data_IF_995936031686
#
_entry.id   IF_995936031686
#
_cell.length_a   1.000
_cell.length_b   1.000
_cell.length_c   1.000
_cell.angle_alpha   90.00
_cell.angle_beta   90.00
_cell.angle_gamma   90.00
#
_symmetry.space_group_name_H-M   'P 1'
#
loop_
_entity.id
_entity.type
_entity.pdbx_description
1 polymer ?
#
# COMPACT_ATOMS: atom_id res chain seq x y z
N UNK A 1 -10.24 -53.69 -22.31
CA UNK A 1 -10.81 -53.05 -21.83
C UNK A 1 -10.36 -51.88 -20.60
N UNK A 2 -9.91 -51.29 -20.62
CA UNK A 2 -9.48 -50.14 -20.02
C UNK A 2 -9.04 -48.55 -20.85
N UNK A 3 -10.17 -47.88 -21.39
CA UNK A 3 -9.71 -46.51 -22.11
C UNK A 3 -10.86 -45.77 -21.22
N UNK A 4 -10.65 -45.05 -20.37
CA UNK A 4 -11.60 -43.43 -19.90
C UNK A 4 -10.71 -42.83 -18.50
N UNK A 5 -9.21 -42.74 -18.78
CA UNK A 5 -9.22 -41.68 -16.95
C UNK A 5 -7.86 -40.82 -18.17
N UNK A 6 -7.95 -39.86 -19.44
CA UNK A 6 -7.37 -39.13 -20.02
C UNK A 6 -7.98 -37.78 -20.37
N UNK A 7 -8.87 -37.99 -20.41
CA UNK A 7 -10.10 -36.57 -20.63
C UNK A 7 -10.80 -35.76 -19.82
N UNK A 8 -10.01 -36.31 -18.73
CA UNK A 8 -10.75 -35.08 -17.18
C UNK A 8 -9.39 -34.38 -17.00
N UNK A 9 -8.33 -34.46 -17.38
CA UNK A 9 -7.14 -34.17 -16.71
C UNK A 9 -6.83 -32.84 -17.56
N UNK A 10 -6.73 -33.00 -18.80
CA UNK A 10 -6.62 -32.35 -19.67
C UNK A 10 -7.95 -31.05 -20.09
N UNK A 11 -9.18 -31.15 -19.43
CA UNK A 11 -10.19 -30.61 -19.46
C UNK A 11 -10.13 -29.20 -18.24
N UNK A 12 -9.61 -29.66 -17.43
CA UNK A 12 -9.68 -29.32 -16.02
C UNK A 12 -8.13 -27.94 -16.12
N UNK A 13 -7.40 -29.12 -16.87
CA UNK A 13 -5.67 -28.17 -17.46
C UNK A 13 -6.01 -26.71 -18.38
N UNK A 14 -6.71 -26.95 -19.11
CA UNK A 14 -7.94 -25.93 -20.43
C UNK A 14 -8.34 -24.57 -19.31
N UNK A 15 -9.23 -25.04 -18.60
CA UNK A 15 -10.07 -24.51 -17.72
C UNK A 15 -9.28 -23.04 -17.02
N UNK A 16 -8.22 -23.85 -16.12
CA UNK A 16 -7.63 -23.13 -15.23
C UNK A 16 -6.74 -21.83 -15.96
N UNK A 17 -6.19 -22.19 -17.48
CA UNK A 17 -5.62 -21.34 -18.01
C UNK A 17 -6.19 -20.27 -18.53
N UNK A 18 -7.29 -20.31 -18.70
CA UNK A 18 -8.25 -19.15 -19.86
C UNK A 18 -8.62 -18.36 -18.69
N UNK A 19 -8.81 -18.76 -16.83
CA UNK A 19 -9.57 -18.15 -16.11
C UNK A 19 -8.40 -17.07 -15.92
N UNK A 20 -7.08 -16.79 -16.34
CA UNK A 20 -5.81 -15.50 -16.24
C UNK A 20 -5.80 -14.79 -17.32
N UNK A 21 -6.70 -14.90 -18.44
CA UNK A 21 -6.41 -13.92 -19.33
C UNK A 21 -7.48 -12.72 -19.29
N UNK A 22 -7.14 -11.49 -18.76
CA UNK A 22 -8.16 -10.28 -19.35
C UNK A 22 -8.40 -10.35 -20.96
N UNK A 23 -9.91 -9.95 -21.16
CA UNK A 23 -10.08 -9.63 -22.87
C UNK A 23 -8.95 -8.55 -22.41
N UNK A 24 -8.79 -8.34 -24.13
CA UNK A 24 -8.46 -7.17 -24.38
C UNK A 24 -8.86 -5.53 -23.99
N UNK A 25 -10.82 -5.27 -24.04
CA UNK A 25 -11.14 -4.61 -23.78
C UNK A 25 -11.14 -4.08 -21.97
N UNK A 26 -10.79 -5.12 -21.50
CA UNK A 26 -10.63 -4.65 -20.22
C UNK A 26 -9.01 -4.59 -19.63
N UNK A 27 -8.20 -4.96 -20.54
CA UNK A 27 -6.38 -4.79 -20.26
C UNK A 27 -6.84 -3.42 -20.94
N UNK A 28 -7.04 -2.77 -22.30
CA UNK A 28 -7.49 -1.25 -22.45
C UNK A 28 -7.86 -0.06 -21.55
N UNK A 29 -8.86 -0.96 -20.74
CA UNK A 29 -9.45 0.28 -19.72
C UNK A 29 -8.90 0.14 -18.83
N UNK A 30 -7.74 -0.67 -18.15
CA UNK A 30 -7.25 -0.92 -16.80
C UNK A 30 -5.60 -0.02 -17.48
N UNK A 31 -5.63 0.01 -18.96
CA UNK A 31 -3.62 0.82 -19.34
C UNK A 31 -4.74 2.91 -19.01
N UNK A 32 -5.46 2.49 -19.84
CA UNK A 32 -6.07 4.32 -19.89
C UNK A 32 -6.73 4.48 -18.51
N UNK A 33 -7.27 3.81 -17.49
CA UNK A 33 -7.59 4.00 -15.55
C UNK A 33 -6.13 4.55 -14.90
N UNK A 34 -5.13 3.78 -15.47
CA UNK A 34 -3.67 4.30 -15.01
C UNK A 34 -3.28 5.05 -15.68
N UNK A 35 -3.00 5.44 -16.47
CA UNK A 35 -2.98 6.56 -17.73
C UNK A 35 -3.67 7.81 -16.98
N UNK A 36 -4.42 7.66 -16.48
CA UNK A 36 -5.57 9.05 -15.98
C UNK A 36 -5.23 9.03 -14.66
N UNK A 37 -4.89 8.16 -13.45
CA UNK A 37 -3.95 8.03 -12.77
C UNK A 37 -2.69 8.77 -12.52
N UNK A 38 -2.24 8.18 -13.65
CA UNK A 38 -0.81 9.12 -13.46
C UNK A 38 -0.79 10.45 -13.90
N UNK A 39 -1.75 10.73 -14.82
CA UNK A 39 -1.81 12.12 -15.68
C UNK A 39 -2.26 13.02 -13.91
N UNK A 40 -3.35 12.50 -13.33
CA UNK A 40 -4.12 12.90 -12.14
C UNK A 40 -2.86 13.18 -10.55
N UNK A 41 -2.12 12.02 -10.76
CA UNK A 41 -0.88 12.05 -9.65
C UNK A 41 0.16 13.03 -10.10
N UNK A 42 0.76 13.31 -11.44
CA UNK A 42 1.40 14.55 -12.01
C UNK A 42 1.17 15.62 -11.40
N UNK A 43 -0.49 15.99 -11.05
CA UNK A 43 -1.07 17.72 -10.77
C UNK A 43 -0.34 17.57 -9.49
N UNK A 44 -0.14 16.35 -8.40
CA UNK A 44 0.00 16.53 -6.91
C UNK A 44 1.24 17.03 -6.67
N UNK A 45 1.16 18.27 -5.25
CA UNK A 45 2.33 18.40 -5.07
C UNK A 45 2.54 17.88 -3.61
N UNK A 46 3.46 17.14 -4.00
CA UNK A 46 3.74 15.71 -2.90
C UNK A 46 4.90 16.37 -2.38
N UNK A 47 4.77 16.13 -1.01
CA UNK A 47 5.63 16.19 -0.24
C UNK A 47 6.00 14.93 0.94
N UNK A 48 7.15 14.73 1.06
CA UNK A 48 7.92 13.52 1.91
C UNK A 48 8.88 13.68 2.73
N UNK A 49 8.18 13.05 4.14
CA UNK A 49 9.02 13.21 5.69
C UNK A 49 9.78 11.52 5.69
N UNK A 50 10.46 11.83 6.34
CA UNK A 50 11.03 10.92 7.31
C UNK A 50 11.94 9.49 6.28
N UNK A 51 11.54 9.77 4.77
CA UNK A 51 12.07 8.63 4.02
C UNK A 51 13.74 8.66 4.15
N UNK A 52 14.35 9.56 3.92
CA UNK A 52 15.57 9.72 3.75
C UNK A 52 16.64 9.12 5.24
N UNK A 53 15.86 9.44 6.58
CA UNK A 53 16.08 9.02 7.66
C UNK A 53 16.63 7.65 7.67
N UNK A 54 15.21 6.81 7.15
CA UNK A 54 14.65 5.69 6.91
C UNK A 54 15.78 5.12 6.21
N UNK A 55 16.32 5.36 4.67
CA UNK A 55 17.59 4.91 4.30
C UNK A 55 18.63 5.30 4.95
N UNK A 56 18.58 6.08 5.28
CA UNK A 56 20.47 6.14 6.55
C UNK A 56 20.34 4.98 7.31
N UNK A 57 19.40 4.81 7.85
CA UNK A 57 19.50 3.77 9.22
C UNK A 57 19.50 2.05 7.95
N UNK A 58 19.05 2.00 7.20
CA UNK A 58 18.84 0.94 6.57
C UNK A 58 20.29 -0.03 5.62
N UNK A 59 21.38 1.12 6.01
CA UNK A 59 22.80 0.76 5.78
C UNK A 59 23.15 -0.69 5.86
N UNK A 60 22.67 -1.25 7.31
CA UNK A 60 23.01 -2.61 7.63
C UNK A 60 22.14 -4.02 7.65
N UNK A 61 20.70 -3.40 7.23
CA UNK A 61 19.69 -3.87 6.69
C UNK A 61 18.58 -3.03 6.11
N UNK A 62 18.65 -2.98 4.44
CA UNK A 62 17.62 -2.16 3.78
C UNK A 62 16.03 -2.96 4.35
N UNK A 63 15.75 -3.69 4.67
CA UNK A 63 14.66 -4.26 3.98
C UNK A 63 13.90 -4.37 5.62
N UNK A 64 12.16 -3.73 4.77
CA UNK A 64 11.04 -3.17 6.03
C UNK A 64 10.09 -3.98 5.70
N UNK A 65 9.42 -3.87 6.33
CA UNK A 65 7.75 -4.29 6.22
C UNK A 65 7.10 -2.84 6.41
N UNK A 66 6.45 -2.27 5.53
CA UNK A 66 5.58 -1.18 4.96
C UNK A 66 4.38 -1.34 5.51
N UNK A 67 4.06 -0.81 6.49
CA UNK A 67 1.79 -0.67 6.91
C UNK A 67 1.54 0.76 6.71
N UNK A 68 0.55 0.95 6.18
CA UNK A 68 -0.67 2.07 5.56
C UNK A 68 -2.10 1.45 5.63
N UNK A 69 -2.89 2.76 5.58
CA UNK A 69 -4.18 2.45 5.88
C UNK A 69 -5.33 1.93 4.43
N UNK A 70 -5.56 1.36 4.12
CA UNK A 70 -6.28 1.19 3.00
C UNK A 70 -6.90 1.97 1.82
N UNK A 71 -7.42 3.09 2.67
CA UNK A 71 -8.11 4.53 2.53
C UNK A 71 -7.01 4.91 1.88
N UNK A 72 -5.97 4.95 1.93
CA UNK A 72 -4.76 6.10 1.93
C UNK A 72 -3.43 5.30 0.46
N UNK A 73 -4.01 4.12 0.25
CA UNK A 73 -2.92 3.69 -0.84
C UNK A 73 -2.66 3.93 -1.95
N UNK A 74 -4.03 4.99 -2.70
CA UNK A 74 -3.58 5.98 -4.15
C UNK A 74 -2.32 6.59 -3.57
N UNK A 75 -2.48 7.47 -3.10
CA UNK A 75 -1.71 8.81 -2.59
C UNK A 75 -0.43 8.09 -2.45
N UNK A 76 0.01 6.94 -1.48
CA UNK A 76 0.87 6.40 -1.00
C UNK A 76 1.79 5.90 -2.12
N UNK A 77 0.83 4.81 -3.16
CA UNK A 77 1.50 4.26 -3.91
C UNK A 77 2.27 5.07 -5.32
N UNK A 78 1.55 6.04 -5.34
CA UNK A 78 2.00 7.34 -6.18
C UNK A 78 3.41 7.92 -5.67
N UNK A 79 3.59 8.01 -4.71
CA UNK A 79 4.40 8.73 -3.66
C UNK A 79 5.47 7.58 -3.77
N UNK A 80 5.33 6.61 -3.42
CA UNK A 80 6.63 5.63 -2.61
C UNK A 80 6.95 5.44 -4.02
N UNK A 81 8.48 5.43 -4.39
CA UNK A 81 9.23 5.55 -5.38
C UNK A 81 10.57 4.00 -5.09
N UNK A 82 10.02 3.11 -3.89
CA UNK A 82 10.75 2.17 -3.75
C UNK A 82 10.43 0.73 -4.19
N UNK A 83 11.01 -0.11 -4.90
CA UNK A 83 10.52 -1.63 -5.20
C UNK A 83 10.17 -2.08 -3.76
N UNK A 84 8.74 -2.04 -3.95
CA UNK A 84 7.91 -3.12 -3.10
C UNK A 84 7.04 -4.48 -3.79
N UNK A 85 6.79 -5.01 -2.69
CA UNK A 85 6.15 -5.98 -2.72
C UNK A 85 4.59 -5.83 -2.32
N UNK A 86 3.33 -5.52 -3.08
CA UNK A 86 2.26 -5.21 -2.10
C UNK A 86 1.73 -6.69 -2.21
N UNK A 87 0.85 -7.35 -1.06
CA UNK A 87 -0.44 -8.08 -1.02
C UNK A 87 -1.60 -7.64 -1.79
N UNK A 88 -1.56 -8.60 -2.24
CA UNK A 88 -3.41 -8.32 -3.19
C UNK A 88 -4.29 -9.60 -2.77
N UNK A 89 -5.45 -9.33 -3.03
CA UNK A 89 -6.72 -10.13 -2.70
C UNK A 89 -6.43 -11.18 -3.86
N UNK A 90 -6.90 -12.20 -3.82
CA UNK A 90 -6.68 -13.81 -4.32
C UNK A 90 -8.15 -13.58 -5.53
N UNK A 91 -8.84 -12.57 -5.51
CA UNK A 91 -10.37 -12.33 -5.99
C UNK A 91 -9.60 -11.96 -7.42
N UNK A 92 -10.79 -11.86 -8.39
CA UNK A 92 -10.73 -11.75 -9.68
C UNK A 92 -10.60 -10.06 -10.12
N UNK A 93 -10.76 -9.09 -8.95
CA UNK A 93 -10.63 -7.57 -8.74
C UNK A 93 -9.06 -7.47 -8.94
N UNK A 94 -8.05 -8.06 -8.03
CA UNK A 94 -6.97 -8.10 -7.76
C UNK A 94 -6.21 -8.38 -8.51
N UNK A 95 -6.57 -9.01 -9.73
CA UNK A 95 -5.81 -8.57 -10.96
C UNK A 95 -5.40 -7.37 -11.70
N UNK A 96 -6.83 -6.84 -11.24
CA UNK A 96 -6.73 -5.23 -11.98
C UNK A 96 -5.86 -4.45 -10.93
N UNK A 97 -6.11 -4.41 -9.59
CA UNK A 97 -4.99 -4.18 -8.69
C UNK A 97 -3.84 -4.31 -9.31
N UNK A 98 -3.61 -5.67 -9.18
CA UNK A 98 -2.11 -5.75 -9.46
C UNK A 98 -1.30 -5.33 -10.64
N UNK A 99 -2.16 -5.02 -11.85
CA UNK A 99 -1.87 -4.50 -12.65
C UNK A 99 -1.60 -2.54 -12.65
N UNK A 100 -2.38 -1.97 -11.77
CA UNK A 100 -2.05 -0.82 -11.27
C UNK A 100 -1.27 -0.53 -10.37
N UNK A 101 -1.04 -1.75 -9.83
CA UNK A 101 0.32 -1.73 -8.69
C UNK A 101 1.76 -1.29 -9.20
N UNK A 102 1.51 -2.47 -10.58
CA UNK A 102 2.84 -2.81 -11.74
C UNK A 102 2.78 -1.36 -12.36
N UNK A 103 2.16 -0.34 -12.88
CA UNK A 103 2.22 0.68 -13.25
C UNK A 103 3.22 1.82 -12.60
N UNK A 104 2.97 1.62 -11.35
CA UNK A 104 3.61 2.56 -10.72
C UNK A 104 4.97 2.05 -9.74
N UNK A 105 5.52 0.91 -10.38
CA UNK A 105 6.76 0.29 -9.96
C UNK A 105 6.72 -0.54 -8.47
N UNK A 106 5.73 -1.05 -8.43
CA UNK A 106 5.36 -2.21 -7.31
C UNK A 106 4.80 -3.48 -8.13
N UNK A 107 5.58 -4.77 -7.10
CA UNK A 107 4.78 -6.01 -7.58
C UNK A 107 3.92 -6.14 -6.85
N UNK A 108 3.19 -7.54 -7.26
CA UNK A 108 2.28 -7.77 -6.37
C UNK A 108 2.11 -9.57 -5.87
N UNK A 109 1.77 -9.91 -4.58
CA UNK A 109 1.99 -11.34 -4.45
C UNK A 109 0.55 -11.34 -3.98
N UNK A 110 0.18 -12.55 -3.52
CA UNK A 110 -1.37 -13.09 -3.73
C UNK A 110 -1.62 -13.57 -1.97
N UNK A 111 -2.73 -13.02 -1.79
CA UNK A 111 -3.11 -13.43 -0.16
C UNK A 111 -4.02 -12.65 0.61
N UNK A 112 -5.06 -12.94 1.40
CA UNK A 112 -5.70 -12.39 2.00
C UNK A 112 -6.05 -12.78 3.41
N UNK A 113 -6.32 -12.11 4.60
CA UNK A 113 -6.63 -12.47 5.88
C UNK A 113 -7.74 -13.50 6.09
N UNK A 114 -8.24 -13.63 5.22
CA UNK A 114 -9.72 -14.62 5.03
C UNK A 114 -9.70 -16.29 4.67
N UNK A 115 -8.68 -16.28 3.66
CA UNK A 115 -8.62 -17.60 2.87
C UNK A 115 -6.80 -17.67 2.51
N UNK A 116 -5.95 -18.70 3.06
CA UNK A 116 -4.86 -18.64 2.43
C UNK A 116 -3.71 -17.57 3.37
N UNK A 117 -4.40 -16.74 4.11
CA UNK A 117 -3.80 -15.93 5.32
C UNK A 117 -2.27 -16.89 5.60
N UNK A 118 -1.78 -17.66 6.05
CA UNK A 118 -1.01 -18.55 6.22
C UNK A 118 0.51 -18.59 5.21
N UNK A 119 -0.49 -19.02 4.01
CA UNK A 119 0.38 -18.89 2.54
C UNK A 119 0.86 -17.80 1.93
N UNK A 120 -0.03 -16.77 2.10
CA UNK A 120 0.55 -16.05 2.03
C UNK A 120 1.59 -14.55 2.87
N UNK A 121 1.46 -15.19 4.22
CA UNK A 121 2.36 -14.75 5.08
C UNK A 121 3.95 -15.21 4.60
N UNK A 122 3.81 -16.74 4.44
CA UNK A 122 4.93 -17.33 4.12
C UNK A 122 5.74 -16.70 2.70
N UNK A 123 4.81 -16.47 1.66
CA UNK A 123 5.53 -15.82 0.51
C UNK A 123 5.61 -14.57 0.69
N UNK A 124 5.35 -13.57 1.88
CA UNK A 124 5.27 -12.50 2.19
C UNK A 124 7.25 -12.10 3.02
N UNK A 125 7.18 -13.61 3.73
CA UNK A 125 8.73 -13.97 4.40
C UNK A 125 9.36 -14.03 3.72
N UNK A 126 9.38 -15.03 2.52
CA UNK A 126 10.32 -15.70 1.26
C UNK A 126 10.81 -13.78 0.66
N UNK A 127 9.78 -13.19 0.68
CA UNK A 127 9.81 -11.95 -0.58
C UNK A 127 10.90 -10.91 0.60
N UNK A 128 10.66 -10.80 1.42
CA UNK A 128 11.33 -9.82 2.66
C UNK A 128 12.88 -10.45 2.36
N UNK A 129 12.82 -11.86 2.90
CA UNK A 129 14.15 -12.35 2.61
C UNK A 129 15.00 -12.40 1.88
N UNK A 130 14.39 -12.29 0.51
CA UNK A 130 15.13 -12.22 -0.89
C UNK A 130 15.32 -10.83 -1.00
N UNK A 131 15.33 -9.84 -0.43
CA UNK A 131 15.59 -8.28 -0.18
C UNK A 131 14.84 -7.37 -0.54
N UNK A 132 13.88 -8.00 -0.80
CA UNK A 132 12.58 -6.71 -1.09
C UNK A 132 11.55 -6.49 0.21
N UNK A 133 11.49 -4.76 -0.13
CA UNK A 133 10.65 -4.93 0.96
C UNK A 133 9.25 -5.15 0.56
N UNK A 134 8.27 -5.30 1.44
CA UNK A 134 6.98 -5.70 1.60
C UNK A 134 6.06 -4.36 1.73
N UNK A 135 4.52 -4.48 1.42
CA UNK A 135 3.90 -3.15 1.87
C UNK A 135 2.34 -4.01 2.29
N UNK A 136 1.81 -3.74 3.26
CA UNK A 136 0.47 -4.45 3.44
C UNK A 136 -0.55 -3.13 4.50
N UNK A 137 -1.70 -3.51 3.86
CA UNK A 137 -2.83 -2.89 4.91
C UNK A 137 -2.96 -3.32 5.88
N UNK A 138 -2.78 -2.99 6.82
CA UNK A 138 -3.71 -4.05 8.26
C UNK A 138 -4.72 -4.10 8.69
N UNK A 139 -5.73 -3.00 7.76
CA UNK A 139 -7.04 -2.64 8.44
C UNK A 139 -7.99 -3.68 7.36
N UNK A 140 -7.13 -4.31 6.29
CA UNK A 140 -7.24 -5.48 5.16
C UNK A 140 -8.47 -4.81 4.31
N UNK A 141 -8.93 -5.68 3.33
CA UNK A 141 -9.84 -5.41 1.98
C UNK A 141 -11.63 -5.16 2.82
N UNK A 142 -11.55 -5.39 4.41
CA UNK A 142 -13.19 -5.70 4.71
C UNK A 142 -13.20 -4.66 6.04
N UNK A 143 -11.87 -3.80 6.47
CA UNK A 143 -11.92 -3.70 8.01
C UNK A 143 -12.04 -3.99 8.96
N UNK A 144 -12.66 -3.23 9.83
CA UNK A 144 -13.49 -2.09 9.98
C UNK A 144 -12.05 -1.07 9.60
N UNK A 145 -12.42 0.02 9.51
CA UNK A 145 -11.80 1.61 9.19
C UNK A 145 -10.59 1.66 10.16
N UNK A 146 -9.44 1.84 9.88
CA UNK A 146 -7.49 1.89 10.68
C UNK A 146 -7.81 0.98 11.92
N UNK A 147 -8.57 -0.83 11.86
CA UNK A 147 -8.00 -1.23 12.53
C UNK A 147 -6.90 -2.32 12.19
N UNK A 148 -6.22 -2.95 12.98
CA UNK A 148 -4.82 -3.72 12.86
C UNK A 148 -4.75 -4.61 12.84
N UNK A 149 -4.66 -5.51 11.87
CA UNK A 149 -4.75 -7.27 12.29
C UNK A 149 -3.56 -8.07 12.11
N UNK A 150 -3.04 -8.83 13.06
CA UNK A 150 -1.78 -8.97 13.41
C UNK A 150 -1.15 -10.08 12.14
N UNK A 151 -1.31 -10.27 11.39
CA UNK A 151 -1.29 -10.74 10.00
C UNK A 151 0.43 -9.68 9.80
N UNK A 152 0.52 -8.50 9.80
CA UNK A 152 1.55 -7.60 9.48
C UNK A 152 2.88 -7.84 10.64
N UNK A 153 2.38 -7.96 11.74
CA UNK A 153 3.62 -8.08 13.00
C UNK A 153 4.01 -9.75 13.36
N UNK A 154 3.00 -10.57 13.01
CA UNK A 154 3.35 -12.38 12.38
C UNK A 154 4.51 -12.25 11.45
N UNK A 155 4.22 -11.52 9.98
CA UNK A 155 4.94 -11.23 8.99
C UNK A 155 6.14 -10.80 9.11
N UNK A 156 6.40 -9.74 9.92
CA UNK A 156 7.56 -8.66 10.10
C UNK A 156 7.77 -9.62 11.19
N UNK A 157 7.82 -9.94 12.11
CA UNK A 157 9.03 -11.07 13.00
C UNK A 157 9.02 -12.30 12.77
N UNK A 158 8.68 -13.11 11.80
CA UNK A 158 9.05 -14.28 11.27
C UNK A 158 9.95 -14.16 9.93
N UNK A 159 9.89 -12.69 9.43
CA UNK A 159 11.60 -12.12 8.48
C UNK A 159 12.38 -11.62 8.96
N UNK A 160 12.39 -11.21 10.71
CA UNK A 160 12.99 -10.27 11.35
C UNK A 160 13.40 -9.23 10.71
N UNK A 161 12.56 -8.43 10.66
CA UNK A 161 12.21 -7.00 9.98
C UNK A 161 11.39 -5.95 10.72
N UNK A 162 12.00 -4.75 10.67
CA UNK A 162 10.88 -4.16 11.44
C UNK A 162 9.59 -3.07 10.57
N UNK A 163 8.38 -2.74 11.08
CA UNK A 163 7.88 -2.51 10.54
C UNK A 163 7.65 -0.74 10.64
N UNK A 164 7.66 -0.02 9.42
CA UNK A 164 7.57 1.21 8.84
C UNK A 164 6.22 2.05 8.33
N UNK A 165 5.61 2.37 9.43
CA UNK A 165 4.43 3.02 8.82
C UNK A 165 4.21 3.97 7.53
N UNK A 166 3.56 3.89 6.78
CA UNK A 166 3.31 5.47 5.76
C UNK A 166 1.85 5.42 5.59
N UNK A 167 2.11 6.79 5.68
CA UNK A 167 0.58 7.87 6.00
C UNK A 167 0.45 8.87 4.90
N UNK A 168 -0.65 9.28 4.76
CA UNK A 168 -0.84 10.15 3.36
C UNK A 168 -1.57 10.93 4.23
N UNK A 169 -1.67 12.98 4.24
CA UNK A 169 -2.18 13.41 4.46
C UNK A 169 -2.74 14.51 3.14
N UNK A 170 -3.79 14.91 2.87
CA UNK A 170 -4.07 15.29 1.36
C UNK A 170 -5.13 16.31 2.05
N UNK A 171 -4.93 17.87 1.43
CA UNK A 171 -5.87 18.56 1.66
C UNK A 171 -7.12 19.11 0.92
N UNK A 172 -6.76 18.46 -0.60
CA UNK A 172 -8.31 18.09 -0.95
C UNK A 172 -8.36 16.77 -1.77
N UNK A 173 -9.23 16.17 -1.77
CA UNK A 173 -9.85 14.97 -2.16
C UNK A 173 -11.14 14.38 -2.57
N UNK A 174 -11.53 13.90 -3.40
CA UNK A 174 -12.55 12.93 -3.05
C UNK A 174 -12.65 11.75 -2.38
N UNK A 175 -13.26 11.72 -1.40
CA UNK A 175 -13.66 10.24 -0.31
C UNK A 175 -14.59 9.81 -0.94
N UNK A 176 -14.43 8.14 -1.20
CA UNK A 176 -15.49 7.51 -1.69
C UNK A 176 -16.52 6.77 -0.44
N UNK A 177 -17.80 6.75 -0.82
CA UNK A 177 -18.54 6.41 0.46
C UNK A 177 -18.12 4.66 0.79
N UNK A 178 -17.27 4.39 1.07
CA UNK A 178 -16.57 2.95 0.86
C UNK A 178 -16.43 2.62 2.35
N UNK A 179 -16.34 1.46 3.05
CA UNK A 179 -15.42 1.17 4.52
C UNK A 179 -14.30 1.92 4.48
N UNK A 180 -13.56 1.79 3.82
CA UNK A 180 -12.06 2.60 3.92
C UNK A 180 -11.96 4.34 3.77
N UNK A 181 -13.06 4.75 3.71
CA UNK A 181 -13.50 6.02 2.99
C UNK A 181 -11.74 6.24 2.03
N UNK A 182 -12.14 5.66 0.83
CA UNK A 182 -11.09 5.36 -0.08
C UNK A 182 -10.72 6.99 -0.38
N UNK A 183 -9.78 7.53 -0.34
CA UNK A 183 -8.90 8.63 -1.00
C UNK A 183 -8.26 8.89 -2.07
N UNK A 184 -8.96 9.66 -2.91
CA UNK A 184 -8.05 10.02 -3.96
C UNK A 184 -7.86 11.28 -4.35
N UNK A 185 -7.13 12.29 -4.25
CA UNK A 185 -6.69 13.25 -4.53
C UNK A 185 -7.33 14.10 -5.86
N UNK A 186 -7.57 15.36 -5.56
CA UNK A 186 -8.01 16.14 -6.25
C UNK A 186 -6.79 16.56 -7.33
N UNK A 187 -7.34 17.26 -8.71
CA UNK A 187 -6.10 17.97 -9.35
C UNK A 187 -5.52 19.49 -8.02
N UNK A 188 -4.25 19.23 -8.70
CA UNK A 188 -3.21 20.03 -7.68
C UNK A 188 -3.19 19.97 -6.45
N UNK A 189 -4.12 18.68 -5.70
CA UNK A 189 -4.11 18.66 -4.11
C UNK A 189 -2.52 18.60 -3.66
N UNK A 190 -2.65 19.15 -2.78
CA UNK A 190 -1.22 18.90 -1.62
C UNK A 190 -1.24 17.83 -1.10
N UNK A 191 -0.11 16.70 -1.08
CA UNK A 191 -0.33 15.56 -0.59
C UNK A 191 1.09 15.16 0.21
N UNK A 192 1.11 15.17 1.74
CA UNK A 192 2.11 15.20 2.93
C UNK A 192 1.86 13.46 2.68
N UNK A 193 3.09 12.94 2.77
CA UNK A 193 3.54 11.50 3.38
C UNK A 193 4.61 11.65 4.11
N UNK A 194 4.12 10.86 5.13
CA UNK A 194 5.11 10.58 6.33
C UNK A 194 5.54 9.23 6.05
N UNK A 195 6.97 8.86 6.26
CA UNK A 195 7.35 7.48 6.59
C UNK A 195 7.70 7.64 8.43
N UNK A 196 6.64 6.84 9.23
CA UNK A 196 7.25 6.70 10.75
C UNK A 196 8.58 6.01 10.74
N UNK A 197 8.86 6.36 11.99
CA UNK A 197 10.11 5.35 12.47
C UNK A 197 9.51 3.86 12.34
N UNK A 198 11.26 3.44 11.84
CA UNK A 198 10.92 2.00 12.25
C UNK A 198 10.87 1.58 13.38
N UNK A 199 9.60 0.58 13.70
CA UNK A 199 9.83 -0.48 15.19
C UNK A 199 9.84 -2.00 15.06
N UNK A 200 10.77 -2.06 15.76
CA UNK A 200 11.01 -3.77 16.02
C UNK A 200 10.10 -4.40 16.52
N UNK A 201 9.93 -6.08 15.86
CA UNK A 201 8.97 -6.32 15.88
C UNK A 201 9.58 -7.42 17.01
N UNK A 202 9.24 -7.52 18.65
CA UNK A 202 9.60 -8.34 19.44
C UNK A 202 8.15 -9.22 19.97
N UNK A 203 9.29 -10.74 20.69
CA UNK A 203 7.83 -11.13 21.24
C UNK A 203 8.61 -13.06 21.34
N UNK A 204 8.57 -13.32 22.44
CA UNK A 204 8.82 -15.13 22.72
C UNK A 204 8.05 -16.27 21.80
N UNK A 205 7.36 -15.87 21.25
CA UNK A 205 5.91 -16.34 20.46
C UNK A 205 5.34 -15.43 19.85
N UNK A 206 4.63 -16.30 18.79
CA UNK A 206 3.47 -15.49 18.04
C UNK A 206 2.08 -15.43 18.80
N UNK A 207 1.74 -16.02 19.74
CA UNK A 207 0.73 -14.99 20.61
C UNK A 207 0.88 -13.73 20.79
N UNK A 208 2.39 -13.84 21.61
CA UNK A 208 2.58 -12.71 22.33
C UNK A 208 2.78 -11.63 21.21
N UNK A 209 3.52 -11.92 20.10
CA UNK A 209 3.43 -10.95 19.12
C UNK A 209 2.13 -10.22 18.64
N UNK A 210 1.19 -11.08 18.20
CA UNK A 210 -0.42 -10.63 17.66
C UNK A 210 -0.82 -9.92 18.74
N UNK A 211 -0.74 -9.77 20.21
CA UNK A 211 -1.18 -9.18 20.79
C UNK A 211 -0.87 -7.75 21.52
N UNK A 212 -0.08 -7.75 20.29
CA UNK A 212 0.71 -5.98 20.50
C UNK A 212 0.34 -5.03 19.46
N UNK A 213 -1.17 -5.39 18.56
CA UNK A 213 -1.63 -4.67 17.66
C UNK A 213 -2.21 -3.24 18.09
N UNK A 214 -2.80 -3.07 19.11
CA UNK A 214 -2.55 -1.69 19.91
C UNK A 214 -1.57 -0.96 19.63
N UNK A 215 -0.15 -1.53 20.35
CA UNK A 215 0.92 -0.57 19.97
C UNK A 215 1.07 -0.28 18.40
N UNK A 216 1.15 -0.98 17.74
CA UNK A 216 1.07 -0.52 15.62
C UNK A 216 0.08 0.07 15.59
N UNK A 217 -1.41 0.08 15.93
CA UNK A 217 -2.17 0.71 15.28
C UNK A 217 -1.69 1.94 16.07
N UNK A 218 -1.74 2.35 17.20
CA UNK A 218 -0.85 3.70 17.93
C UNK A 218 0.23 4.49 16.86
N UNK A 219 1.10 3.54 16.80
CA UNK A 219 2.31 3.97 15.99
C UNK A 219 1.91 4.40 14.46
N UNK A 220 0.79 4.02 13.80
CA UNK A 220 0.15 4.49 12.63
C UNK A 220 -0.58 6.16 12.67
N UNK A 221 -1.37 5.78 13.63
CA UNK A 221 -2.16 7.01 13.80
C UNK A 221 -1.21 8.24 14.40
N UNK A 222 -0.40 7.77 15.27
CA UNK A 222 0.98 9.08 15.66
C UNK A 222 1.68 9.43 14.45
N UNK A 223 1.44 8.43 13.23
CA UNK A 223 2.18 8.98 11.92
C UNK A 223 0.90 9.56 10.94
N UNK A 224 -0.32 9.25 11.35
CA UNK A 224 -1.40 10.26 10.51
C UNK A 224 -1.38 11.42 11.33
N UNK A 225 -0.88 11.80 12.57
CA UNK A 225 -1.27 13.01 13.00
C UNK A 225 -0.19 13.95 12.61
N UNK A 226 1.32 13.28 12.60
CA UNK A 226 1.88 14.08 12.22
C UNK A 226 1.84 14.35 10.80
N UNK A 227 1.88 13.44 10.14
CA UNK A 227 1.33 14.37 8.42
C UNK A 227 0.06 15.23 8.32
N UNK A 228 -0.53 15.25 9.46
CA UNK A 228 -1.85 16.15 9.18
C UNK A 228 -1.35 17.72 9.51
N UNK A 229 -0.32 17.53 10.68
CA UNK A 229 0.53 18.81 11.25
C UNK A 229 1.24 19.40 10.05
N UNK A 230 2.13 18.49 9.38
CA UNK A 230 3.38 18.89 8.32
C UNK A 230 2.35 19.77 7.34
N UNK A 231 1.64 18.80 6.90
CA UNK A 231 0.69 19.31 5.79
C UNK A 231 -0.22 20.94 6.53
N UNK A 232 -0.69 20.91 7.58
CA UNK A 232 -1.04 22.15 8.18
C UNK A 232 0.03 23.78 8.05
N UNK A 233 1.48 23.02 8.79
CA UNK A 233 2.35 23.61 8.56
C UNK A 233 2.98 24.27 7.35
N UNK A 234 2.69 23.62 6.09
CA UNK A 234 3.50 23.81 5.07
C UNK A 234 2.42 24.88 4.18
N UNK A 235 0.92 25.05 4.86
CA UNK A 235 0.16 25.92 4.62
C UNK A 235 0.51 27.26 4.78
N UNK A 236 0.98 27.15 6.20
CA UNK A 236 1.31 28.50 7.07
C UNK A 236 2.47 29.24 6.38
N UNK A 237 3.33 28.54 6.33
CA UNK A 237 4.72 29.09 5.33
C UNK A 237 4.78 29.21 4.39
N UNK A 238 3.40 29.65 3.56
CA UNK A 238 3.57 30.27 1.70
C UNK A 238 3.57 31.71 2.62
N UNK A 239 4.38 32.88 1.81
CA UNK A 239 4.05 33.76 1.83
C UNK A 239 2.94 34.27 1.14
N UNK A 240 2.05 35.01 1.54
CA UNK A 240 0.65 35.59 1.02
C UNK A 240 1.37 36.04 -0.56
N UNK A 241 0.72 35.64 -1.81
CA UNK A 241 1.18 36.71 -2.80
C UNK A 241 0.94 37.64 -2.64
N UNK A 242 1.90 38.47 -2.42
CA UNK A 242 1.11 40.14 -2.30
C UNK A 242 0.67 40.70 -3.93
N UNK A 243 -0.65 40.45 -4.06
CA UNK A 243 -1.35 40.82 -5.20
C UNK A 243 -0.92 41.57 -6.06
N UNK A 244 -0.63 42.13 -7.31
CA UNK A 244 -0.52 43.25 -8.32
C UNK A 244 -0.64 44.97 -7.25
N UNK A 245 -0.26 45.56 -7.06
CA UNK A 245 -0.46 46.93 -6.20
C UNK A 245 -1.30 47.43 -7.33
N UNK A 246 -2.05 48.06 -6.72
CA UNK A 246 -3.06 48.83 -7.78
C UNK A 246 -2.15 50.28 -8.08
N UNK A 247 -2.24 50.41 -9.08
CA UNK A 247 -1.53 51.42 -9.21
C UNK A 247 -2.95 52.63 -9.33
N UNK A 248 -2.68 53.27 -8.59
CA UNK A 248 -3.98 54.28 -8.78
C UNK A 248 -3.35 55.86 -9.76
N UNK A 249 -3.77 55.73 -10.60
CA UNK A 249 -4.14 56.86 -11.62
C UNK A 249 -5.30 58.34 -11.63
#
# INVERSE_FOLDING_TARGET
>A
MSDGTDAGAVAESTSRKDATQLDLRTRLAIAAGGMVLRVLGATWRVRVHGRDALRARSATDPRVLYTLWHGEMLPVLYAHRVPTAVMISEHRDGEIIARIVAMFGASAFRGSSSRGGARALLEGVRILRSGTDVAITPDGPRGPLHSYAPGALLLAYRAGVDIVPIVASVNRAWRLRSWDSFVIPKPFARVTIVYGPPTPVHGDDARQVASRVDHFAERMHEASEQARLLAQASVLAQPESTGPGRRDR
#
